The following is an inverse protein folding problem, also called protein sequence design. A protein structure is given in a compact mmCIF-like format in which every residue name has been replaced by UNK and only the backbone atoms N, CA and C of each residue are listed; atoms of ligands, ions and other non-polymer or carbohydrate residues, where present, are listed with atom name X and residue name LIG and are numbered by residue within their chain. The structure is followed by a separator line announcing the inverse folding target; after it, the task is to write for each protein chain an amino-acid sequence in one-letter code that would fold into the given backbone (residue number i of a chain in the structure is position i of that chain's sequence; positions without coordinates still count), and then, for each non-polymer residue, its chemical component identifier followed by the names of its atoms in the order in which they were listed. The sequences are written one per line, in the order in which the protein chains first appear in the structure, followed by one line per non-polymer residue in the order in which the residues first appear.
data_IF_810816906796
#
_entry.id   IF_810816906796
#
_cell.length_a   1.000
_cell.length_b   1.000
_cell.length_c   1.000
_cell.angle_alpha   90.00
_cell.angle_beta   90.00
_cell.angle_gamma   90.00
#
_symmetry.space_group_name_H-M   'P 1'
#
loop_
_entity.id
_entity.type
_entity.pdbx_description
1 polymer ?
#
# COMPACT_ATOMS: atom_id res chain seq x y z
N UNK A 1 -4.60 6.11 11.25
CA UNK A 1 -3.26 6.46 11.63
C UNK A 1 -3.26 7.17 12.75
N UNK A 2 -3.67 8.34 12.25
CA UNK A 2 -3.30 9.85 13.34
C UNK A 2 -3.96 10.05 14.72
N UNK A 3 -5.48 9.60 14.58
CA UNK A 3 -6.44 9.32 15.56
C UNK A 3 -5.62 8.27 16.73
N UNK A 4 -5.22 7.21 16.21
CA UNK A 4 -4.50 6.18 16.28
C UNK A 4 -3.11 6.25 17.47
N UNK A 5 -2.50 7.27 16.53
CA UNK A 5 -0.73 7.73 17.24
C UNK A 5 -1.24 7.70 18.84
N UNK A 6 -2.31 9.00 19.00
CA UNK A 6 -2.29 9.57 20.55
C UNK A 6 -3.32 8.34 21.41
N UNK A 7 -3.94 7.34 20.95
CA UNK A 7 -4.59 6.07 22.06
C UNK A 7 -3.45 5.41 21.83
N UNK A 8 -2.26 5.21 20.81
CA UNK A 8 -1.60 4.04 21.64
C UNK A 8 -0.66 4.56 22.27
N UNK A 9 -0.23 6.02 22.67
CA UNK A 9 1.08 6.92 23.06
C UNK A 9 0.24 6.45 25.01
N UNK A 10 -1.16 7.14 24.35
CA UNK A 10 -1.88 6.89 26.08
C UNK A 10 -2.07 5.47 26.79
N UNK A 11 -2.15 4.29 25.75
CA UNK A 11 -2.32 3.10 26.17
C UNK A 11 -0.69 2.80 26.44
N UNK A 12 0.47 3.21 26.22
CA UNK A 12 1.61 2.77 26.50
C UNK A 12 1.90 3.04 27.90
N UNK A 13 1.58 4.54 28.29
CA UNK A 13 1.36 5.23 29.32
C UNK A 13 1.32 3.80 30.92
N UNK A 14 0.25 3.00 30.60
CA UNK A 14 -0.35 2.17 31.62
C UNK A 14 0.14 0.54 31.06
N UNK A 15 0.85 0.14 29.90
CA UNK A 15 1.16 -0.98 29.51
C UNK A 15 2.01 -0.90 28.47
N UNK A 16 2.78 -1.46 28.20
CA UNK A 16 3.70 -2.05 26.94
C UNK A 16 2.71 -2.72 26.08
N UNK A 17 1.98 -3.62 26.06
CA UNK A 17 1.57 -4.91 25.91
C UNK A 17 -0.08 -3.78 25.28
N UNK A 18 -0.58 -2.94 26.60
CA UNK A 18 -1.83 -2.40 25.86
C UNK A 18 -1.75 -1.11 25.14
N UNK A 19 -0.33 -0.80 24.68
CA UNK A 19 0.24 -0.23 23.52
C UNK A 19 -0.02 -0.67 22.24
N UNK A 20 0.76 -1.40 22.00
CA UNK A 20 1.18 -2.64 21.14
C UNK A 20 -0.11 -3.28 20.46
N UNK A 21 -1.27 -3.39 21.35
CA UNK A 21 -2.76 -3.93 21.07
C UNK A 21 -3.29 -3.38 20.55
N UNK A 22 -3.19 -1.95 20.39
CA UNK A 22 -3.83 -0.37 19.73
C UNK A 22 -3.43 0.10 18.83
N UNK A 23 -2.07 -0.41 18.49
CA UNK A 23 -1.33 0.20 17.57
C UNK A 23 -1.54 -1.57 16.26
N UNK A 24 -1.63 -2.65 17.16
CA UNK A 24 -1.75 -3.56 16.21
C UNK A 24 -2.87 -3.31 15.38
N UNK A 25 -4.28 -2.97 16.12
CA UNK A 25 -5.38 -2.68 15.47
C UNK A 25 -5.45 -1.98 14.69
N UNK A 26 -5.05 -0.56 14.72
CA UNK A 26 -5.21 0.17 14.05
C UNK A 26 -4.32 -0.16 12.80
N UNK A 27 -2.86 -0.68 12.94
CA UNK A 27 -2.29 -1.72 11.31
C UNK A 27 -3.12 -2.45 10.60
N UNK A 28 -3.78 -3.13 11.36
CA UNK A 28 -4.59 -4.24 10.87
C UNK A 28 -5.64 -3.76 10.14
N UNK A 29 -6.13 -2.63 10.62
CA UNK A 29 -6.99 -1.95 9.52
C UNK A 29 -6.60 -1.82 7.81
N UNK A 30 -5.31 -0.94 8.34
CA UNK A 30 -4.53 0.00 6.86
C UNK A 30 -4.35 -1.79 6.03
N UNK A 31 -3.97 -2.69 6.56
CA UNK A 31 -3.24 -3.90 5.99
C UNK A 31 -4.88 -4.60 5.25
N UNK A 32 -5.90 -4.78 6.12
CA UNK A 32 -7.27 -5.33 5.51
C UNK A 32 -8.08 -4.34 4.43
N UNK A 33 -7.16 -2.96 4.14
CA UNK A 33 -8.19 -2.20 2.99
C UNK A 33 -6.96 -2.49 1.97
N UNK A 34 -5.92 -2.63 2.29
CA UNK A 34 -5.05 -2.68 0.99
C UNK A 34 -5.43 -3.96 0.31
N UNK A 35 -5.54 -5.11 0.89
CA UNK A 35 -5.76 -6.08 0.63
C UNK A 35 -6.95 -6.78 -0.23
N UNK A 36 -7.86 -6.22 0.67
CA UNK A 36 -9.38 -6.01 -0.06
C UNK A 36 -9.66 -5.25 -1.28
N UNK A 37 -8.70 -3.85 -1.30
CA UNK A 37 -8.99 -3.31 -2.54
C UNK A 37 -8.66 -3.74 -3.66
N UNK A 38 -7.04 -4.70 -3.47
CA UNK A 38 -6.31 -5.06 -4.31
C UNK A 38 -6.82 -6.27 -4.89
N UNK A 39 -7.79 -7.07 -4.07
CA UNK A 39 -8.50 -8.72 -4.42
C UNK A 39 -9.32 -7.81 -5.65
N UNK A 40 -10.41 -6.88 -4.99
CA UNK A 40 -11.52 -6.23 -6.27
C UNK A 40 -11.25 -5.53 -6.97
N UNK A 41 -9.89 -4.86 -7.10
CA UNK A 41 -9.61 -4.41 -8.17
C UNK A 41 -8.74 -5.21 -9.35
N UNK A 42 -8.09 -6.37 -9.30
CA UNK A 42 -7.66 -7.00 -9.67
C UNK A 42 -8.58 -8.04 -10.55
N UNK A 43 -9.71 -8.28 -9.35
CA UNK A 43 -11.20 -9.25 -9.68
C UNK A 43 -12.22 -8.07 -10.90
N UNK A 44 -12.06 -7.16 -10.86
CA UNK A 44 -12.77 -6.09 -11.21
C UNK A 44 -12.07 -5.91 -12.85
N UNK A 45 -11.17 -5.75 -13.30
CA UNK A 45 -10.26 -5.79 -14.21
C UNK A 45 -10.34 -6.78 -14.68
N UNK A 46 -10.18 -7.97 -14.30
CA UNK A 46 -9.74 -9.47 -14.64
C UNK A 46 -11.48 -9.47 -15.52
N UNK A 47 -12.68 -9.35 -14.84
CA UNK A 47 -13.65 -9.63 -15.45
C UNK A 47 -14.66 -8.73 -16.09
N UNK A 48 -13.48 -7.47 -16.20
CA UNK A 48 -13.84 -6.81 -17.72
C UNK A 48 -13.37 -6.88 -19.20
N UNK A 49 -11.77 -7.49 -18.61
CA UNK A 49 -10.96 -7.92 -19.56
C UNK A 49 -11.43 -8.91 -20.24
N UNK A 50 -12.29 -10.57 -19.98
CA UNK A 50 -13.01 -11.31 -19.64
C UNK A 50 -14.16 -10.88 -20.80
N UNK A 51 -15.13 -9.76 -20.74
CA UNK A 51 -16.17 -9.64 -21.08
C UNK A 51 -15.57 -8.59 -22.46
N UNK A 52 -14.56 -8.06 -22.19
CA UNK A 52 -14.20 -7.33 -23.67
C UNK A 52 -13.86 -7.99 -24.79
N UNK A 53 -12.59 -9.10 -23.98
CA UNK A 53 -11.98 -9.65 -25.09
C UNK A 53 -13.08 -10.95 -25.41
N UNK A 54 -13.06 -11.01 -27.34
CA UNK A 54 -14.64 -12.03 -27.48
C UNK A 54 -13.79 -13.47 -27.68
N UNK A 55 -14.62 -14.46 -27.16
CA UNK A 55 -13.64 -15.86 -27.06
C UNK A 55 -13.50 -16.36 -28.40
N UNK A 56 -14.42 -15.94 -29.38
CA UNK A 56 -14.42 -16.39 -30.83
C UNK A 56 -13.53 -15.70 -31.90
N UNK A 57 -12.94 -14.59 -31.73
CA UNK A 57 -11.66 -14.16 -32.50
C UNK A 57 -10.61 -15.03 -31.68
N UNK A 58 -10.33 -15.67 -31.07
CA UNK A 58 -8.74 -15.89 -30.62
C UNK A 58 -9.21 -17.60 -29.73
N UNK A 59 -8.21 -18.60 -29.80
CA UNK A 59 -7.87 -19.37 -28.82
C UNK A 59 -8.35 -19.44 -27.56
N UNK A 60 -9.52 -20.05 -27.22
CA UNK A 60 -9.48 -20.03 -25.50
C UNK A 60 -7.84 -19.70 -24.59
N UNK A 61 -6.94 -21.00 -25.22
CA UNK A 61 -6.05 -20.70 -24.04
C UNK A 61 -5.10 -19.54 -24.38
N UNK A 62 -5.40 -18.67 -25.53
CA UNK A 62 -4.89 -17.60 -25.65
C UNK A 62 -4.96 -16.23 -25.52
N UNK A 63 -6.67 -16.63 -25.04
CA UNK A 63 -7.19 -15.47 -24.64
C UNK A 63 -6.86 -15.03 -22.79
N UNK A 64 -7.04 -16.35 -22.26
CA UNK A 64 -6.28 -15.94 -21.10
C UNK A 64 -4.79 -15.24 -21.04
N UNK A 65 -4.01 -16.06 -21.13
CA UNK A 65 -2.64 -15.59 -21.70
C UNK A 65 -2.25 -14.33 -21.79
N UNK A 66 -3.38 -13.54 -22.84
CA UNK A 66 -3.83 -12.01 -23.19
C UNK A 66 -4.50 -11.21 -22.21
N UNK A 67 -5.11 -11.74 -21.28
CA UNK A 67 -6.19 -11.19 -20.41
C UNK A 67 -4.67 -11.18 -19.37
N UNK A 68 -3.90 -12.03 -18.64
CA UNK A 68 -3.06 -12.08 -17.15
C UNK A 68 -1.79 -11.94 -18.15
N UNK A 69 -1.24 -11.04 -19.68
CA UNK A 69 -0.58 -10.42 -19.69
C UNK A 69 -0.99 -8.99 -19.80
N UNK A 70 -2.05 -8.38 -19.84
CA UNK A 70 -2.92 -7.20 -20.35
C UNK A 70 -2.52 -6.42 -18.25
N UNK A 71 -2.88 -7.34 -18.13
CA UNK A 71 -2.80 -7.03 -16.26
C UNK A 71 -1.98 -6.96 -15.79
N UNK A 72 -0.34 -7.02 -16.37
CA UNK A 72 0.51 -7.25 -16.07
C UNK A 72 0.85 -5.12 -15.88
N UNK A 73 0.17 -4.66 -16.79
CA UNK A 73 0.34 -3.00 -17.37
C UNK A 73 -0.65 -2.52 -15.72
N UNK A 74 -1.25 -3.02 -15.20
CA UNK A 74 -1.99 -2.68 -14.17
C UNK A 74 -1.02 -2.59 -12.56
N UNK A 75 -0.23 -3.66 -12.94
CA UNK A 75 1.46 -3.94 -12.06
C UNK A 75 2.00 -2.25 -12.02
N UNK A 76 2.32 -1.78 -13.30
CA UNK A 76 3.25 -1.12 -13.44
C UNK A 76 2.65 0.36 -13.25
N UNK A 77 1.40 0.54 -12.80
CA UNK A 77 0.22 1.34 -12.75
C UNK A 77 0.31 1.63 -11.15
N UNK A 78 0.32 0.49 -10.48
CA UNK A 78 0.47 0.18 -8.83
C UNK A 78 1.87 1.00 -8.45
N UNK A 79 2.85 0.16 -9.11
CA UNK A 79 4.21 0.60 -9.17
C UNK A 79 4.63 2.08 -9.51
N UNK A 80 3.92 2.75 -10.08
CA UNK A 80 4.10 4.00 -10.23
C UNK A 80 3.43 5.14 -9.06
N UNK A 81 2.10 4.95 -9.22
CA UNK A 81 1.30 5.36 -7.54
C UNK A 81 2.69 5.16 -6.62
N UNK A 82 2.38 3.90 -6.01
CA UNK A 82 3.32 3.92 -4.66
C UNK A 82 4.79 4.75 -4.99
N UNK A 83 5.49 4.78 -6.47
CA UNK A 83 6.72 5.87 -5.86
C UNK A 83 6.35 6.97 -5.44
N UNK A 84 5.14 7.54 -6.47
CA UNK A 84 4.80 8.81 -6.04
C UNK A 84 3.96 9.26 -4.72
N UNK A 85 3.47 7.96 -4.16
CA UNK A 85 3.08 7.98 -2.51
C UNK A 85 4.62 7.91 -1.76
N UNK A 86 5.18 6.96 -2.42
CA UNK A 86 6.34 7.19 -0.93
C UNK A 86 7.37 8.65 -1.04
N UNK A 87 7.09 8.86 -2.26
CA UNK A 87 8.39 10.21 -2.42
C UNK A 87 7.58 11.63 -1.50
N UNK A 88 6.11 11.51 -2.19
CA UNK A 88 5.41 12.53 -1.54
C UNK A 88 5.42 12.74 0.11
N UNK A 89 5.38 11.24 0.85
CA UNK A 89 4.97 10.92 1.95
C UNK A 89 6.84 11.02 3.13
N UNK A 90 7.72 10.80 1.93
CA UNK A 90 8.59 11.05 2.82
C UNK A 90 9.28 13.16 3.14
N UNK A 91 8.81 13.64 1.72
CA UNK A 91 9.27 14.83 1.40
C UNK A 91 8.33 15.30 2.54
N UNK A 92 6.99 14.98 3.08
CA UNK A 92 5.88 15.70 3.85
C UNK A 92 6.64 15.38 4.97
N UNK A 93 6.93 14.06 5.59
CA UNK A 93 8.01 13.49 7.17
C UNK A 93 8.92 15.06 6.82
N UNK A 94 9.94 14.60 6.01
CA UNK A 94 11.50 15.63 6.37
C UNK A 94 10.88 16.95 6.01
N UNK A 95 10.37 17.37 5.52
CA UNK A 95 9.81 18.63 5.83
C UNK A 95 9.00 19.13 7.22
N UNK A 96 8.35 18.46 7.92
CA UNK A 96 7.31 18.48 9.32
C UNK A 96 8.95 18.34 10.23
N UNK A 97 9.78 17.16 10.11
CA UNK A 97 10.83 16.83 10.96
C UNK A 97 11.86 18.48 11.35
N UNK A 98 12.10 18.68 9.69
CA UNK A 98 13.22 19.64 10.28
C UNK A 98 12.36 21.30 10.07
N UNK A 99 10.94 21.62 10.11
CA UNK A 99 10.78 22.26 10.39
C UNK A 99 10.54 22.21 11.87
N UNK A 100 10.12 21.31 12.65
CA UNK A 100 10.06 21.38 14.10
C UNK A 100 11.52 21.53 14.67
N UNK A 101 12.59 21.48 14.33
CA UNK A 101 13.83 21.24 14.50
C UNK A 101 14.18 22.49 14.08
N UNK A 102 14.14 23.13 13.75
CA UNK A 102 14.20 24.70 13.11
C UNK A 102 13.98 25.74 14.27
N UNK A 103 12.25 25.59 14.38
CA UNK A 103 11.89 26.63 15.05
C UNK A 103 11.98 25.97 16.65
N UNK A 104 12.31 24.87 17.36
CA UNK A 104 12.82 24.35 18.46
C UNK A 104 14.20 24.82 18.85
N UNK A 105 14.90 23.99 18.13
CA UNK A 105 16.35 24.02 19.05
C UNK A 105 16.87 25.67 17.93
N UNK A 106 16.80 26.46 17.04
CA UNK A 106 17.23 27.56 16.63
C UNK A 106 16.66 28.40 16.71
N UNK A 107 15.15 28.98 16.86
CA UNK A 107 14.24 29.73 17.43
C UNK A 107 14.64 29.95 18.87
N UNK A 108 13.53 28.62 19.46
CA UNK A 108 13.10 28.77 20.60
C UNK A 108 14.31 28.31 21.72
N UNK A 109 15.19 27.92 21.04
CA UNK A 109 16.66 27.54 21.88
C UNK A 109 15.60 26.54 23.28
N UNK A 110 15.02 25.28 22.64
CA UNK A 110 14.38 24.19 23.70
C UNK A 110 15.08 22.74 22.70
N UNK A 111 15.09 21.85 23.83
CA UNK A 111 15.10 20.92 23.22
C UNK A 111 14.20 20.11 22.13
N UNK A 112 14.84 19.01 21.36
CA UNK A 112 13.99 18.26 20.52
C UNK A 112 12.95 17.63 20.80
N UNK A 113 11.90 17.24 20.34
CA UNK A 113 10.27 16.87 21.17
C UNK A 113 10.03 17.24 21.77
N UNK A 114 10.75 18.60 22.33
CA UNK A 114 9.73 19.39 23.48
C UNK A 114 8.63 19.59 23.56
N UNK A 115 7.77 19.27 24.40
CA UNK A 115 6.00 19.82 24.36
C UNK A 115 5.57 20.70 24.65
N UNK A 116 6.67 22.32 24.78
CA UNK A 116 6.56 23.32 24.41
C UNK A 116 6.38 23.54 22.59
N UNK A 117 7.02 22.79 21.97
CA UNK A 117 7.14 23.57 20.84
C UNK A 117 6.08 22.14 19.55
N UNK A 118 5.41 23.37 19.11
CA UNK A 118 3.61 23.31 18.60
C UNK A 118 4.44 22.31 17.07
N UNK A 119 5.30 22.57 16.97
CA UNK A 119 5.52 21.67 15.71
C UNK A 119 6.11 20.73 15.87
N UNK A 120 6.47 19.81 17.18
CA UNK A 120 6.55 18.27 17.18
C UNK A 120 5.33 17.42 16.85
N UNK A 121 3.58 18.46 17.39
CA UNK A 121 2.55 17.66 16.60
C UNK A 121 2.61 17.58 15.32
N UNK A 122 3.22 18.30 14.51
CA UNK A 122 3.21 17.88 12.93
C UNK A 122 4.51 17.18 12.35
N UNK A 123 5.17 17.33 13.30
CA UNK A 123 6.70 15.73 12.94
C UNK A 123 5.89 14.66 13.62
N UNK A 124 5.09 14.38 14.72
CA UNK A 124 4.73 13.21 14.85
C UNK A 124 3.26 12.96 13.66
N UNK A 125 2.60 13.80 13.15
CA UNK A 125 1.62 14.00 12.12
C UNK A 125 2.39 13.18 10.77
N UNK A 126 3.27 14.06 10.71
CA UNK A 126 4.41 13.50 9.11
C UNK A 126 5.00 11.85 9.34
N UNK A 127 5.14 11.40 10.35
CA UNK A 127 5.90 10.50 10.20
C UNK A 127 5.00 9.41 10.26
N UNK A 128 3.14 9.72 11.18
CA UNK A 128 2.25 8.63 10.25
C UNK A 128 1.89 8.64 8.83
N UNK A 129 1.95 10.00 7.82
CA UNK A 129 2.03 10.10 6.92
C UNK A 129 2.70 9.31 6.02
N UNK A 130 3.95 9.30 6.01
CA UNK A 130 5.17 8.53 5.64
C UNK A 130 5.20 7.16 5.63
N UNK A 131 4.62 6.54 7.33
CA UNK A 131 4.65 5.23 7.26
C UNK A 131 3.38 4.91 6.73
N UNK A 132 2.47 5.24 7.03
CA UNK A 132 1.17 4.75 6.40
C UNK A 132 0.58 4.86 5.39
N UNK A 133 1.12 5.92 4.22
CA UNK A 133 0.34 6.68 3.20
C UNK A 133 1.49 5.86 1.81
N UNK A 134 2.54 6.45 2.76
CA UNK A 134 4.15 5.88 1.80
C UNK A 134 4.59 3.78 2.04
N UNK A 135 4.01 3.55 2.98
CA UNK A 135 4.10 1.90 3.49
C UNK A 135 3.32 1.31 2.76
N UNK A 136 2.01 1.54 3.04
CA UNK A 136 0.57 1.46 2.63
C UNK A 136 0.51 0.77 0.80
N UNK A 137 1.08 2.26 0.13
CA UNK A 137 1.07 1.70 -1.53
C UNK A 137 2.12 0.95 -2.03
N UNK A 138 3.57 0.83 -1.40
CA UNK A 138 4.47 -0.25 -1.49
C UNK A 138 3.66 -1.54 -1.21
N UNK A 139 3.14 -1.69 0.14
CA UNK A 139 2.69 -3.09 0.30
C UNK A 139 1.26 -3.61 -0.84
N UNK A 140 0.13 -2.25 -1.37
CA UNK A 140 -0.57 -2.38 -2.15
C UNK A 140 -0.04 -3.18 -3.49
N UNK A 141 1.16 -2.93 -3.84
CA UNK A 141 2.02 -2.60 -5.27
C UNK A 141 2.42 -4.48 -5.10
N UNK A 142 2.93 -4.63 -4.15
CA UNK A 142 4.17 -6.04 -3.98
C UNK A 142 2.43 -6.89 -3.98
N UNK A 143 1.48 -6.69 -3.30
CA UNK A 143 0.56 -7.91 -3.30
C UNK A 143 -0.17 -8.04 -4.81
N UNK A 144 -0.53 -6.72 -5.23
CA UNK A 144 -0.76 -7.25 -6.52
C UNK A 144 0.13 -7.64 -7.55
N UNK A 145 1.15 -7.14 -7.44
CA UNK A 145 2.17 -7.90 -8.31
C UNK A 145 2.72 -9.43 -8.05
N UNK A 146 2.39 -9.92 -6.87
CA UNK A 146 2.52 -11.32 -6.62
C UNK A 146 1.42 -11.75 -7.08
N UNK A 147 0.16 -11.76 -6.84
CA UNK A 147 -0.97 -12.25 -7.60
C UNK A 147 -0.74 -12.32 -8.96
N UNK A 148 -0.68 -10.98 -9.46
CA UNK A 148 -0.43 -10.89 -11.13
C UNK A 148 0.60 -12.13 -11.62
N UNK A 149 1.69 -12.13 -11.18
CA UNK A 149 2.81 -12.52 -12.08
C UNK A 149 2.48 -14.12 -11.51
N UNK A 150 2.03 -14.66 -10.72
CA UNK A 150 1.54 -16.02 -10.19
C UNK A 150 0.61 -16.55 -11.27
N UNK A 151 -0.58 -15.51 -11.62
CA UNK A 151 -1.40 -15.92 -12.37
C UNK A 151 -0.82 -15.70 -13.65
N UNK A 152 -0.06 -15.00 -14.19
CA UNK A 152 0.77 -14.84 -15.76
C UNK A 152 1.21 -16.34 -15.75
N UNK A 153 2.14 -16.94 -15.24
CA UNK A 153 2.61 -17.95 -14.76
C UNK A 153 1.86 -18.83 -14.44
N UNK A 154 1.39 -18.99 -14.34
CA UNK A 154 -0.16 -20.75 -14.17
C UNK A 154 -0.86 -20.32 -15.70
N UNK A 155 -1.38 -19.39 -16.58
CA UNK A 155 -1.65 -19.32 -17.42
C UNK A 155 -0.54 -19.94 -18.86
N UNK A 156 0.73 -19.26 -18.46
CA UNK A 156 1.55 -19.97 -19.39
C UNK A 156 1.62 -21.34 -18.97
N UNK A 157 2.07 -21.47 -18.22
CA UNK A 157 2.41 -22.87 -17.96
C UNK A 157 1.18 -24.24 -18.26
N UNK A 158 0.26 -23.58 -18.69
CA UNK A 158 -1.12 -24.68 -19.06
C UNK A 158 -1.21 -24.29 -20.77
N UNK A 159 -0.48 -23.40 -21.01
CA UNK A 159 -0.85 -23.11 -22.38
C UNK A 159 -0.57 -24.43 -23.52
N UNK A 160 0.51 -24.99 -23.20
CA UNK A 160 0.86 -26.41 -24.07
C UNK A 160 0.07 -27.45 -24.04
N UNK A 161 -1.06 -27.81 -22.54
CA UNK A 161 -1.67 -29.15 -22.24
C UNK A 161 -2.72 -28.84 -23.28
N UNK A 162 -3.44 -27.90 -23.91
CA UNK A 162 -4.97 -28.01 -24.62
C UNK A 162 -6.00 -28.18 -23.57
N UNK A 163 -5.70 -28.20 -22.32
CA UNK A 163 -6.76 -28.26 -21.24
C UNK A 163 -7.10 -27.21 -20.28
N UNK A 164 -8.43 -26.58 -21.07
CA UNK A 164 -8.97 -25.44 -20.84
C UNK A 164 -9.27 -25.61 -19.23
N UNK A 165 -9.49 -26.54 -18.67
CA UNK A 165 -10.16 -26.25 -17.45
C UNK A 165 -9.05 -26.99 -15.93
N UNK A 166 -8.02 -26.98 -16.76
CA UNK A 166 -6.76 -26.82 -15.72
C UNK A 166 -5.98 -25.09 -15.86
N UNK A 167 -6.73 -24.40 -16.88
CA UNK A 167 -5.89 -22.97 -16.90
C UNK A 167 -7.22 -21.64 -16.08
N UNK A 168 -7.97 -22.21 -15.57
CA UNK A 168 -9.20 -21.26 -14.96
C UNK A 168 -8.33 -21.95 -13.19
#
# INVERSE_FOLDING_TARGET
ATYASARTANAARTSLNGGLTVAFRSGAVMGLVVVGLGLFDISFWYILLDYCIPADAINPANKLCIITTTMLTFGMGASTQALFARVGGGIYTKAADVGADLVGKVEAGIPEDDPRNPATIADNVGDNVGDVAGMGADLYESYCGSILATSALGAATFIGSGDIDMQK
#
